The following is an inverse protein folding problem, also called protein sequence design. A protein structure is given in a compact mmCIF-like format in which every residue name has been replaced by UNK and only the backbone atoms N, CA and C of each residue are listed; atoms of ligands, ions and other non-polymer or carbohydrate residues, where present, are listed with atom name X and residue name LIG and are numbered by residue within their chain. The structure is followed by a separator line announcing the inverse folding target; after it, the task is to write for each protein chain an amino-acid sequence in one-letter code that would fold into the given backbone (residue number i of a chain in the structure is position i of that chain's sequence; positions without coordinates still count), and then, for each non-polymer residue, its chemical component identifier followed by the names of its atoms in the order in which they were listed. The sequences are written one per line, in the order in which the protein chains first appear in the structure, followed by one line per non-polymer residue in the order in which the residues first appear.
data_IF_285021504542
#
_entry.id   IF_285021504542
#
_cell.length_a   1.000
_cell.length_b   1.000
_cell.length_c   1.000
_cell.angle_alpha   90.00
_cell.angle_beta   90.00
_cell.angle_gamma   90.00
#
_symmetry.space_group_name_H-M   'P 1'
#
loop_
_entity.id
_entity.type
_entity.pdbx_description
1 polymer ?
#
# COMPACT_ATOMS: atom_id res chain seq x y z
N UNK A 1 23.70 19.42 2.74
CA UNK A 1 24.09 18.41 2.16
C UNK A 1 23.25 17.30 3.60
N UNK A 2 23.12 17.73 4.61
CA UNK A 2 22.47 16.64 5.81
C UNK A 2 21.56 16.15 5.58
N UNK A 3 20.37 16.90 5.13
CA UNK A 3 18.76 16.69 5.06
C UNK A 3 18.61 15.68 3.91
N UNK A 4 19.06 14.91 3.30
CA UNK A 4 18.76 14.48 2.16
C UNK A 4 18.78 12.82 2.31
N UNK A 5 20.55 12.76 3.04
CA UNK A 5 20.91 11.37 3.20
C UNK A 5 20.09 10.62 4.45
N UNK A 6 19.41 11.37 4.97
CA UNK A 6 18.77 10.87 6.68
C UNK A 6 17.35 10.65 6.01
N UNK A 7 16.53 11.89 5.44
CA UNK A 7 15.30 11.34 5.29
C UNK A 7 14.77 10.17 4.32
N UNK A 8 15.53 9.86 3.52
CA UNK A 8 14.92 8.73 2.63
C UNK A 8 15.02 7.45 3.47
N UNK A 9 16.45 6.75 3.94
CA UNK A 9 16.36 6.21 4.85
C UNK A 9 15.71 6.09 5.79
N UNK A 10 15.39 7.01 6.67
CA UNK A 10 13.80 6.97 7.06
C UNK A 10 12.75 6.60 6.70
N UNK A 11 12.30 7.44 5.44
CA UNK A 11 10.75 6.83 4.65
C UNK A 11 10.84 5.47 4.45
N UNK A 12 12.25 4.76 4.00
CA UNK A 12 12.39 3.22 3.87
C UNK A 12 11.97 2.57 5.24
N UNK A 13 12.71 3.03 5.98
CA UNK A 13 12.46 2.13 7.43
C UNK A 13 10.99 2.03 7.88
N UNK A 14 10.60 3.32 8.26
CA UNK A 14 8.95 3.64 8.20
C UNK A 14 7.90 2.47 7.31
N UNK A 15 8.72 2.74 6.44
CA UNK A 15 7.38 2.03 5.27
C UNK A 15 7.50 0.57 5.48
N UNK A 16 8.60 0.02 5.31
CA UNK A 16 9.25 -1.40 6.05
C UNK A 16 8.18 -1.79 7.31
N UNK A 17 8.67 -0.73 7.81
CA UNK A 17 7.80 -1.30 9.67
C UNK A 17 6.89 -0.58 9.73
N UNK A 18 6.13 -0.37 9.44
CA UNK A 18 4.56 -0.02 9.42
C UNK A 18 3.89 -0.76 8.23
N UNK A 19 4.54 -1.49 7.16
CA UNK A 19 3.49 -2.78 6.37
C UNK A 19 2.97 -3.82 7.15
N UNK A 20 4.39 -4.17 8.24
CA UNK A 20 3.90 -5.36 8.56
C UNK A 20 2.20 -5.13 9.53
N UNK A 21 2.61 -4.12 10.48
CA UNK A 21 1.32 -4.15 11.12
C UNK A 21 -0.02 -4.19 10.65
N UNK A 22 0.28 -3.08 9.42
CA UNK A 22 -0.92 -2.74 8.48
C UNK A 22 -1.36 -3.84 7.65
N UNK A 23 -0.38 -4.36 7.30
CA UNK A 23 -0.86 -6.31 6.77
C UNK A 23 -1.43 -6.91 7.80
N UNK A 24 -1.32 -7.00 8.74
CA UNK A 24 -2.15 -7.82 10.10
C UNK A 24 -3.08 -7.54 10.22
N UNK A 25 -3.67 -6.13 9.95
CA UNK A 25 -5.03 -5.36 10.25
C UNK A 25 -5.65 -5.87 9.01
N UNK A 26 -5.09 -5.29 8.27
CA UNK A 26 -6.44 -5.85 6.63
C UNK A 26 -6.72 -7.47 6.47
N UNK A 27 -5.57 -8.14 6.44
CA UNK A 27 -5.72 -9.88 7.05
C UNK A 27 -6.53 -10.19 7.46
N UNK A 28 -6.60 -9.07 9.28
CA UNK A 28 -7.16 -9.45 10.34
C UNK A 28 -9.00 -9.26 9.83
N UNK A 29 -8.73 -7.77 9.45
CA UNK A 29 -10.10 -7.30 8.88
C UNK A 29 -11.44 -8.43 7.70
N UNK A 30 -10.27 -8.80 6.71
CA UNK A 30 -10.51 -9.22 5.44
C UNK A 30 -11.08 -10.86 5.91
N UNK A 31 -10.33 -11.40 7.20
CA UNK A 31 -10.93 -12.82 7.42
C UNK A 31 -11.50 -13.19 8.59
N UNK A 32 -12.05 -11.83 9.40
CA UNK A 32 -13.29 -12.21 10.29
C UNK A 32 -14.35 -12.11 9.32
N UNK A 33 -14.90 -13.27 10.13
CA UNK A 33 -16.52 -13.60 9.29
C UNK A 33 -17.88 -12.45 9.58
N UNK A 34 -17.45 -12.11 10.56
CA UNK A 34 -18.17 -10.89 10.99
C UNK A 34 -17.10 -9.56 11.69
N UNK A 35 -17.29 -8.77 10.59
CA UNK A 35 -15.51 -7.66 11.27
C UNK A 35 -16.84 -6.66 11.52
N UNK A 36 -16.58 -5.97 12.51
CA UNK A 36 -16.87 -4.24 13.27
C UNK A 36 -17.72 -3.81 12.09
N UNK A 37 -18.62 -3.88 11.10
CA UNK A 37 -19.21 -2.95 10.21
C UNK A 37 -19.38 -1.52 10.91
N UNK A 38 -18.64 -0.30 10.72
CA UNK A 38 -19.58 1.08 10.85
C UNK A 38 -20.44 0.98 9.86
N UNK A 39 -21.95 1.20 10.38
CA UNK A 39 -23.15 1.02 9.30
C UNK A 39 -23.73 1.90 8.41
N UNK A 40 -23.24 1.25 7.02
CA UNK A 40 -23.49 2.42 6.20
C UNK A 40 -23.31 1.50 4.36
N UNK A 41 -23.37 2.22 3.48
CA UNK A 41 -24.02 1.67 2.17
C UNK A 41 -22.73 0.64 1.51
N UNK A 42 -23.30 -0.23 0.73
CA UNK A 42 -22.37 -1.45 0.19
C UNK A 42 -20.99 -0.36 -0.58
N UNK A 43 -21.04 0.37 -0.63
CA UNK A 43 -19.68 1.30 -1.51
C UNK A 43 -19.06 2.37 -0.09
N UNK A 44 -19.27 1.59 1.45
CA UNK A 44 -17.97 1.66 2.56
C UNK A 44 -17.16 0.58 2.09
N UNK A 45 -17.55 -0.91 1.82
CA UNK A 45 -16.92 -1.82 2.05
C UNK A 45 -15.93 -1.43 1.05
N UNK A 46 -16.13 -1.03 0.07
CA UNK A 46 -15.25 -1.11 -1.30
C UNK A 46 -14.33 -0.30 -1.27
N UNK A 47 -14.79 0.85 -0.08
CA UNK A 47 -14.14 2.10 -0.42
C UNK A 47 -12.68 1.55 1.28
N UNK A 48 -13.31 0.72 1.97
CA UNK A 48 -12.07 -0.22 2.60
C UNK A 48 -11.20 -0.74 2.22
N UNK A 49 -11.55 -1.69 1.12
CA UNK A 49 -11.00 -2.72 0.57
C UNK A 49 -10.12 -1.53 -0.51
N UNK A 50 -10.68 -1.02 -0.86
CA UNK A 50 -9.46 0.49 -1.78
C UNK A 50 -8.61 1.41 -0.78
N UNK A 51 -8.68 1.29 -0.14
CA UNK A 51 -7.81 2.52 1.43
C UNK A 51 -6.94 1.89 1.96
N UNK A 52 -7.21 -0.12 2.00
CA UNK A 52 -6.33 -1.01 2.68
C UNK A 52 -5.39 -0.90 1.69
N UNK A 53 -5.38 -1.64 0.78
CA UNK A 53 -5.04 -1.93 -0.54
C UNK A 53 -4.19 -0.67 -0.84
N UNK A 54 -4.67 0.64 -1.04
CA UNK A 54 -3.72 1.68 -1.00
C UNK A 54 -2.47 2.38 -0.49
N UNK A 55 -3.36 2.05 1.00
CA UNK A 55 -2.73 1.96 2.16
C UNK A 55 -0.86 0.90 2.03
N UNK A 56 -1.09 -0.35 1.89
CA UNK A 56 -0.19 -1.27 1.44
C UNK A 56 0.65 -1.12 0.54
N UNK A 57 0.17 -0.89 -0.47
CA UNK A 57 1.02 -0.55 -1.93
C UNK A 57 1.86 0.63 -1.54
N UNK A 58 1.00 1.71 -0.96
CA UNK A 58 2.23 2.62 -0.62
C UNK A 58 3.18 2.41 0.42
N UNK A 59 3.07 2.21 1.41
CA UNK A 59 4.01 1.56 2.52
C UNK A 59 5.16 0.74 2.00
N UNK A 60 4.54 -0.65 1.21
CA UNK A 60 5.74 -1.19 0.43
C UNK A 60 6.88 -0.69 -0.26
N UNK A 61 5.62 0.00 -1.27
CA UNK A 61 6.79 0.80 -2.44
C UNK A 61 7.68 1.84 -1.82
N UNK A 62 7.13 2.85 -0.55
CA UNK A 62 8.10 3.40 0.29
C UNK A 62 9.25 2.55 0.91
N UNK A 63 9.29 1.72 1.40
CA UNK A 63 9.78 0.76 2.25
C UNK A 63 10.99 -0.32 1.43
N UNK A 64 10.51 -1.14 0.32
CA UNK A 64 10.84 -1.89 -0.37
C UNK A 64 11.63 -1.16 -2.12
N UNK A 65 10.71 -0.27 -2.38
CA UNK A 65 10.54 -0.10 -3.95
C UNK A 65 11.57 0.58 -4.74
N UNK A 66 12.70 0.11 -4.93
CA UNK A 66 13.65 0.68 -6.16
C UNK A 66 12.82 0.78 -7.39
N UNK A 67 13.11 1.74 -8.41
CA UNK A 67 12.39 1.84 -9.55
C UNK A 67 12.44 0.43 -10.35
N UNK A 68 13.10 -0.61 -10.25
CA UNK A 68 12.62 -1.71 -10.79
C UNK A 68 11.83 -2.82 -9.86
N UNK A 69 11.91 -2.25 -8.64
CA UNK A 69 10.89 -3.75 -7.76
C UNK A 69 9.67 -3.35 -7.36
N UNK A 70 9.27 -2.07 -7.95
CA UNK A 70 7.71 -1.79 -7.61
C UNK A 70 7.13 -2.21 -8.88
N UNK A 71 7.00 -3.10 -9.48
CA UNK A 71 6.50 -3.80 -10.29
C UNK A 71 6.44 -5.43 -9.90
N UNK A 72 7.31 -5.49 -9.21
CA UNK A 72 7.04 -6.88 -7.93
C UNK A 72 6.40 -6.94 -6.92
N UNK A 73 6.38 -5.40 -6.03
CA UNK A 73 6.00 -5.12 -5.11
C UNK A 73 4.28 -5.03 -5.37
N UNK A 74 3.91 -4.18 -6.47
CA UNK A 74 2.40 -4.02 -7.06
C UNK A 74 1.81 -5.76 -7.14
N UNK A 75 2.54 -6.50 -7.97
CA UNK A 75 2.22 -7.48 -8.39
C UNK A 75 2.13 -8.62 -6.78
N UNK A 76 2.98 -8.39 -6.30
CA UNK A 76 2.90 -9.29 -4.74
C UNK A 76 1.43 -8.84 -3.87
N UNK A 77 0.78 -7.30 -3.98
CA UNK A 77 0.30 -7.08 -3.48
C UNK A 77 -1.60 -7.36 -4.22
N UNK A 78 -1.46 -7.52 -5.43
CA UNK A 78 -2.35 -7.82 -6.10
C UNK A 78 -2.40 -9.12 -5.92
N UNK A 79 -1.49 -10.04 -6.19
CA UNK A 79 -1.54 -11.49 -5.37
C UNK A 79 -2.45 -11.47 -4.09
N UNK A 80 -1.28 -10.93 -3.05
CA UNK A 80 -2.22 -11.05 -1.92
C UNK A 80 -3.47 -10.70 -2.10
N UNK A 81 -4.39 -9.85 -2.90
CA UNK A 81 -5.85 -9.66 -2.59
C UNK A 81 -6.28 -10.66 -3.05
N UNK A 82 -5.93 -10.86 -4.18
CA UNK A 82 -6.61 -12.45 -4.59
C UNK A 82 -6.38 -13.51 -3.87
N UNK A 83 -5.29 -13.81 -3.21
CA UNK A 83 -5.47 -15.02 -2.27
C UNK A 83 -6.52 -14.62 -0.84
N UNK A 84 -6.36 -13.32 -0.15
CA UNK A 84 -6.90 -12.99 0.63
C UNK A 84 -8.58 -12.78 0.20
N UNK A 85 -9.03 -12.95 -1.10
CA UNK A 85 -10.58 -12.85 -1.36
C UNK A 85 -11.09 -14.41 -1.71
N UNK A 86 -10.07 -15.47 -1.77
CA UNK A 86 -10.25 -16.98 -1.58
C UNK A 86 -10.10 -17.09 -0.37
N UNK A 87 -8.91 -16.76 0.84
CA UNK A 87 -9.68 -17.29 1.49
C UNK A 87 -10.67 -16.99 2.86
N UNK A 88 -11.09 -15.25 2.23
CA UNK A 88 -12.76 -14.77 2.52
C UNK A 88 -13.82 -16.06 2.67
N UNK A 89 -13.98 -17.10 1.41
CA UNK A 89 -14.51 -17.51 0.94
C UNK A 89 -14.42 -18.91 1.71
N UNK A 90 -13.56 -19.22 2.36
CA UNK A 90 -13.48 -20.58 3.03
C UNK A 90 -13.60 -20.05 4.68
N UNK A 91 -13.93 -19.24 5.10
CA UNK A 91 -14.06 -18.33 6.60
C UNK A 91 -15.99 -17.85 6.32
N UNK A 92 -16.69 -18.53 5.21
CA UNK A 92 -18.19 -17.80 5.26
C UNK A 92 -18.43 -16.43 4.94
N UNK A 93 -17.34 -15.71 4.71
CA UNK A 93 -17.46 -14.59 3.52
C UNK A 93 -17.93 -14.52 1.90
N UNK A 94 -19.09 -13.71 1.59
CA UNK A 94 -19.14 -13.76 0.32
C UNK A 94 -17.84 -12.95 -0.74
N UNK A 95 -17.39 -13.82 -1.19
CA UNK A 95 -16.07 -13.49 -2.20
C UNK A 95 -16.66 -12.42 -3.09
N UNK A 96 -16.40 -10.85 -3.55
CA UNK A 96 -16.95 -10.44 -4.36
C UNK A 96 -15.81 -9.73 -5.42
N UNK A 97 -16.47 -10.08 -6.79
CA UNK A 97 -15.55 -9.12 -7.95
C UNK A 97 -15.09 -7.86 -7.66
N UNK A 98 -16.43 -7.13 -6.84
CA UNK A 98 -16.66 -5.92 -6.35
C UNK A 98 -14.96 -5.14 -5.86
N UNK A 99 -14.73 -6.01 -5.00
CA UNK A 99 -13.99 -5.63 -4.00
C UNK A 99 -12.46 -6.46 -4.34
N UNK A 100 -12.23 -7.31 -5.18
CA UNK A 100 -11.09 -7.27 -6.20
C UNK A 100 -10.72 -6.38 -6.85
N UNK A 101 -11.44 -6.14 -7.49
CA UNK A 101 -11.67 -4.80 -8.39
C UNK A 101 -11.25 -3.33 -7.58
N UNK A 102 -11.60 -3.34 -5.90
CA UNK A 102 -11.93 -2.09 -5.49
C UNK A 102 -9.70 -2.52 -4.59
N UNK A 103 -9.68 -3.63 -4.54
CA UNK A 103 -8.20 -3.60 -4.36
C UNK A 103 -7.33 -3.05 -5.36
N UNK A 104 -7.14 -3.63 -6.38
CA UNK A 104 -6.67 -3.38 -7.41
C UNK A 104 -6.52 -1.92 -7.55
N UNK A 105 -7.83 -1.51 -7.47
CA UNK A 105 -7.23 0.33 -7.92
C UNK A 105 -6.89 0.52 -6.86
N UNK A 106 -7.38 0.12 -5.30
CA UNK A 106 -6.25 0.91 -4.51
C UNK A 106 -4.55 0.62 -4.97
N UNK A 107 -4.40 -0.92 -4.96
CA UNK A 107 -3.03 -1.26 -5.33
C UNK A 107 -2.17 -0.04 -6.25
N UNK A 108 -2.99 -0.01 -7.87
CA UNK A 108 -2.67 1.10 -8.45
C UNK A 108 -2.50 2.75 -7.97
N UNK A 109 -3.52 3.16 -7.38
CA UNK A 109 -3.81 4.64 -6.60
C UNK A 109 -2.33 4.53 -6.00
N UNK A 110 -2.07 3.73 -4.96
CA UNK A 110 -0.87 3.41 -4.20
C UNK A 110 0.33 3.56 -4.79
N UNK A 111 0.43 2.59 -5.66
CA UNK A 111 1.73 2.57 -6.84
C UNK A 111 1.91 3.99 -7.16
N UNK A 112 0.90 4.68 -7.80
CA UNK A 112 0.96 6.10 -8.87
C UNK A 112 1.73 7.02 -8.04
N UNK A 113 1.00 7.46 -6.39
CA UNK A 113 1.59 8.32 -5.20
C UNK A 113 2.80 7.59 -5.23
N UNK A 114 3.49 6.33 -4.69
CA UNK A 114 4.70 6.18 -4.39
C UNK A 114 5.60 6.50 -5.92
N UNK A 115 5.40 6.13 -7.34
CA UNK A 115 6.14 6.33 -8.35
C UNK A 115 6.50 7.94 -8.60
N UNK A 116 4.91 8.64 -8.05
CA UNK A 116 5.31 10.15 -8.27
C UNK A 116 6.35 10.90 -7.42
N UNK A 117 6.14 10.49 -6.06
CA UNK A 117 7.01 10.93 -4.96
C UNK A 117 8.56 10.36 -5.26
N UNK A 118 8.72 9.55 -5.80
CA UNK A 118 10.22 8.80 -6.13
C UNK A 118 10.31 9.59 -7.45
N UNK A 119 9.91 9.81 -8.30
CA UNK A 119 10.15 10.78 -9.34
C UNK A 119 10.33 12.09 -9.09
N UNK A 120 10.32 12.94 -7.89
CA UNK A 120 10.28 14.34 -7.67
C UNK A 120 12.14 14.63 -8.03
N UNK A 121 12.31 15.50 -8.81
CA UNK A 121 13.59 16.08 -8.68
C UNK A 121 14.13 16.69 -7.54
N UNK A 122 14.88 15.64 -6.81
CA UNK A 122 16.02 16.68 -5.41
C UNK A 122 17.06 17.51 -6.28
N UNK A 123 16.09 18.81 -5.79
CA UNK A 123 17.58 20.00 -6.26
C UNK A 123 18.49 19.85 -4.68
N UNK A 124 19.43 19.16 -5.35
CA UNK A 124 21.01 19.39 -4.72
C UNK A 124 21.07 21.00 -3.95
N UNK A 125 21.27 21.13 -2.86
CA UNK A 125 21.70 22.68 -2.75
C UNK A 125 22.70 23.13 -3.67
N UNK A 126 22.96 24.40 -4.40
CA UNK A 126 24.30 24.34 -5.22
C UNK A 126 25.16 24.98 -3.86
N UNK A 127 26.15 24.48 -4.38
CA UNK A 127 27.33 24.17 -4.09
C UNK A 127 28.15 26.20 -3.62
N UNK A 128 27.15 26.41 -2.50
CA UNK A 128 27.75 27.97 -2.14
C UNK A 128 29.61 28.36 -2.15
N UNK A 129 29.85 27.26 -1.50
CA UNK A 129 31.64 27.27 -1.54
C UNK A 129 32.52 27.35 -2.58
N UNK A 130 32.46 27.62 -3.43
CA UNK A 130 33.53 28.00 -4.62
C UNK A 130 33.53 28.98 -4.80
N UNK A 131 34.14 29.84 -4.02
CA UNK A 131 34.64 31.33 -4.17
C UNK A 131 35.92 30.92 -3.83
#
# INVERSE_FOLDING_TARGET
MFFHGIFLPWVRRFGAWLFWPALAVVAWGELTPHPPRLEGPLMWDKLDHFTAYFGLTLLASLGWGLRRSLVWVFLGIVALGGVLEILQTMVGRDGEWGDFAANDLGALAGLGVAVAYLAIPRRLPADRDRV
#
